data_IF_493220227058
#
_entry.id   IF_493220227058
#
_cell.length_a   1.000
_cell.length_b   1.000
_cell.length_c   1.000
_cell.angle_alpha   90.00
_cell.angle_beta   90.00
_cell.angle_gamma   90.00
#
_symmetry.space_group_name_H-M   'P 1'
#
loop_
_entity.id
_entity.type
_entity.pdbx_description
1 polymer ?
#
# COMPACT_ATOMS: atom_id res chain seq x y z
N UNK A 1 -29.72 4.64 -7.76
CA UNK A 1 -28.88 3.75 -7.17
C UNK A 1 -27.87 2.99 -8.34
N UNK A 2 -28.63 2.26 -8.50
CA UNK A 2 -27.59 1.03 -9.78
C UNK A 2 -27.54 1.28 -11.12
N UNK A 3 -28.58 2.52 -11.58
CA UNK A 3 -28.06 3.09 -13.09
C UNK A 3 -26.79 4.13 -13.02
N UNK A 4 -27.09 4.55 -11.64
CA UNK A 4 -25.28 5.93 -11.75
C UNK A 4 -24.44 5.14 -11.46
N UNK A 5 -24.15 3.97 -10.58
CA UNK A 5 -23.14 2.83 -10.85
C UNK A 5 -22.86 2.15 -12.42
N UNK A 6 -23.72 1.57 -12.65
CA UNK A 6 -23.69 1.25 -14.42
C UNK A 6 -23.26 2.11 -14.69
N UNK A 7 -23.70 3.45 -15.01
CA UNK A 7 -23.09 4.58 -16.00
C UNK A 7 -21.55 4.67 -15.45
N UNK A 8 -21.38 5.03 -14.55
CA UNK A 8 -19.90 4.99 -13.97
C UNK A 8 -18.74 4.01 -13.92
N UNK A 9 -19.24 2.60 -14.21
CA UNK A 9 -19.12 1.47 -14.23
C UNK A 9 -18.06 1.22 -15.97
N UNK A 10 -19.20 1.86 -16.73
CA UNK A 10 -19.07 2.22 -18.31
C UNK A 10 -18.12 3.47 -18.98
N UNK A 11 -18.08 4.35 -17.90
CA UNK A 11 -17.28 5.48 -17.99
C UNK A 11 -15.57 5.27 -17.38
N UNK A 12 -15.44 4.63 -16.52
CA UNK A 12 -13.98 4.23 -15.75
C UNK A 12 -13.26 3.49 -15.93
N UNK A 13 -13.64 2.61 -17.03
CA UNK A 13 -12.60 1.28 -17.08
C UNK A 13 -12.72 0.25 -15.61
N UNK A 14 -14.04 0.63 -14.77
CA UNK A 14 -14.05 -0.53 -13.99
C UNK A 14 -14.50 -2.14 -14.52
N UNK A 15 -13.97 -2.49 -13.06
CA UNK A 15 -14.69 -3.92 -13.64
C UNK A 15 -15.17 -4.42 -12.16
N UNK A 16 -16.18 -5.16 -12.55
CA UNK A 16 -16.61 -6.63 -11.42
C UNK A 16 -16.04 -7.59 -10.89
N UNK A 17 -15.31 -7.94 -10.36
CA UNK A 17 -14.54 -8.81 -9.57
C UNK A 17 -15.05 -9.58 -8.51
N UNK A 18 -15.87 -11.33 -8.93
CA UNK A 18 -16.44 -11.99 -8.49
C UNK A 18 -15.12 -12.51 -6.97
N UNK A 19 -15.79 -12.24 -5.81
CA UNK A 19 -15.22 -12.92 -4.67
C UNK A 19 -15.99 -13.68 -3.42
N UNK A 20 -14.89 -14.59 -2.88
CA UNK A 20 -16.09 -15.13 -1.88
C UNK A 20 -16.25 -16.33 -2.31
N UNK A 21 -17.33 -16.87 -2.37
CA UNK A 21 -17.38 -18.94 -2.82
C UNK A 21 -16.77 -19.53 -1.57
N UNK A 22 -15.88 -19.52 -0.40
CA UNK A 22 -15.30 -20.15 0.78
C UNK A 22 -16.10 -20.52 1.50
N UNK A 23 -15.84 -21.62 2.31
CA UNK A 23 -16.44 -22.23 3.88
C UNK A 23 -17.28 -21.04 4.10
N UNK A 24 -18.71 -20.61 4.37
CA UNK A 24 -19.06 -19.87 5.29
C UNK A 24 -19.72 -18.58 4.77
N UNK A 25 -19.00 -18.47 3.20
CA UNK A 25 -19.06 -17.24 2.69
C UNK A 25 -19.13 -17.57 1.08
N UNK A 26 -21.00 -16.76 1.07
CA UNK A 26 -20.85 -16.88 0.24
C UNK A 26 -20.33 -15.54 -1.04
N UNK A 27 -20.68 -15.82 -2.68
CA UNK A 27 -20.29 -15.42 -3.25
C UNK A 27 -20.78 -13.56 -3.70
N UNK A 28 -20.07 -12.30 -3.55
CA UNK A 28 -20.33 -11.17 -3.74
C UNK A 28 -19.38 -10.55 -5.71
N UNK A 29 -19.96 -9.42 -5.36
CA UNK A 29 -19.32 -8.51 -6.50
C UNK A 29 -18.44 -7.27 -5.65
N UNK A 30 -17.01 -7.16 -5.67
CA UNK A 30 -16.42 -5.81 -5.62
C UNK A 30 -16.49 -4.89 -7.20
N UNK A 31 -16.68 -3.87 -6.61
CA UNK A 31 -16.18 -2.60 -7.85
C UNK A 31 -14.59 -2.32 -7.82
N UNK A 32 -14.03 -2.61 -8.61
CA UNK A 32 -12.45 -2.35 -8.94
C UNK A 32 -12.39 -1.18 -9.87
N UNK A 33 -12.16 -0.11 -9.22
CA UNK A 33 -11.62 0.91 -10.05
C UNK A 33 -10.68 1.66 -10.65
N UNK A 34 -9.85 1.17 -11.36
CA UNK A 34 -8.31 1.09 -11.77
C UNK A 34 -7.91 2.26 -11.85
N UNK A 35 -8.43 3.65 -11.84
CA UNK A 35 -7.69 4.74 -11.35
C UNK A 35 -8.59 5.95 -11.11
N UNK A 36 -8.62 6.75 -9.95
CA UNK A 36 -8.75 7.94 -9.82
C UNK A 36 -9.01 9.50 -10.45
N UNK A 37 -9.76 9.50 -11.38
CA UNK A 37 -9.58 10.66 -12.36
C UNK A 37 -10.67 11.79 -12.03
N UNK A 38 -10.85 13.33 -12.44
CA UNK A 38 -11.45 14.12 -12.24
C UNK A 38 -12.89 13.66 -12.88
N UNK A 39 -12.55 13.17 -13.64
CA UNK A 39 -14.22 13.04 -14.62
C UNK A 39 -15.25 12.00 -13.90
N UNK A 40 -14.40 10.97 -12.78
CA UNK A 40 -15.02 9.93 -11.96
C UNK A 40 -15.45 11.12 -10.88
N UNK A 41 -14.86 11.88 -10.12
CA UNK A 41 -15.55 13.12 -8.84
C UNK A 41 -16.20 13.57 -9.76
N UNK A 42 -16.64 14.19 -10.90
CA UNK A 42 -17.36 15.01 -11.38
C UNK A 42 -18.88 14.11 -11.84
N UNK A 43 -18.87 13.04 -12.20
CA UNK A 43 -19.67 12.20 -12.34
C UNK A 43 -20.76 11.53 -10.98
N UNK A 44 -20.26 12.22 -9.65
CA UNK A 44 -20.92 12.15 -8.47
C UNK A 44 -21.18 10.66 -8.05
N UNK A 45 -20.35 9.57 -9.26
CA UNK A 45 -20.96 8.20 -8.95
C UNK A 45 -20.84 7.29 -7.70
N UNK A 46 -19.67 8.10 -7.12
CA UNK A 46 -19.38 7.52 -5.70
C UNK A 46 -19.52 8.69 -4.41
N UNK A 47 -20.19 8.19 -3.29
CA UNK A 47 -20.82 9.10 -2.34
C UNK A 47 -19.84 9.59 -1.64
N UNK A 48 -18.83 9.24 -1.96
CA UNK A 48 -17.59 9.40 -0.71
C UNK A 48 -16.71 10.10 -1.90
N UNK A 49 -16.64 10.77 -3.22
CA UNK A 49 -15.90 11.29 -3.60
C UNK A 49 -16.72 12.93 -3.92
N UNK A 50 -16.34 13.84 -2.85
CA UNK A 50 -16.58 14.34 -3.13
C UNK A 50 -16.62 15.97 -2.49
N UNK A 51 -16.52 17.26 -2.72
CA UNK A 51 -15.66 17.96 -2.28
C UNK A 51 -16.85 18.64 -1.32
N UNK A 52 -15.94 18.69 -0.06
CA UNK A 52 -16.60 19.46 1.41
C UNK A 52 -16.47 20.88 1.49
N UNK A 53 -17.33 21.50 2.39
CA UNK A 53 -16.78 22.93 2.41
C UNK A 53 -15.55 23.22 2.51
N UNK A 54 -14.96 24.04 2.30
CA UNK A 54 -13.66 24.83 2.03
C UNK A 54 -12.46 24.80 3.49
N UNK A 55 -13.48 24.41 4.54
CA UNK A 55 -12.70 24.44 6.04
C UNK A 55 -12.00 22.76 5.91
N UNK A 56 -12.51 21.76 5.76
CA UNK A 56 -12.53 20.43 5.34
C UNK A 56 -11.11 20.48 4.51
N UNK A 57 -11.66 20.38 3.25
CA UNK A 57 -10.64 20.58 2.16
C UNK A 57 -9.27 20.91 2.29
N UNK A 58 -9.64 22.29 3.04
CA UNK A 58 -8.00 22.38 3.86
C UNK A 58 -7.16 21.84 4.85
N UNK A 59 -8.01 21.17 5.73
CA UNK A 59 -7.15 20.04 6.36
C UNK A 59 -6.68 18.88 5.53
N UNK A 60 -7.04 18.16 4.78
CA UNK A 60 -7.09 17.01 3.89
C UNK A 60 -5.23 17.72 3.24
N UNK A 61 -5.72 18.93 2.70
CA UNK A 61 -4.54 19.64 1.59
C UNK A 61 -3.78 19.83 2.54
N UNK A 62 -3.33 20.13 4.22
CA UNK A 62 -2.26 20.22 4.99
C UNK A 62 -1.55 18.60 5.41
N UNK A 63 -2.72 17.95 5.52
CA UNK A 63 -1.99 16.57 5.47
C UNK A 63 -1.71 16.25 4.15
N UNK A 64 -1.93 16.25 2.70
CA UNK A 64 -0.93 15.82 1.53
C UNK A 64 0.39 17.21 1.58
N UNK A 65 0.58 18.04 2.66
CA UNK A 65 1.53 18.78 2.44
C UNK A 65 2.73 18.25 3.60
N UNK A 66 2.22 18.00 4.46
CA UNK A 66 3.01 17.27 5.81
C UNK A 66 3.51 16.00 5.18
N UNK A 67 2.72 15.26 4.80
CA UNK A 67 3.02 14.31 3.91
C UNK A 67 3.96 14.00 3.17
N UNK A 68 4.36 15.22 2.00
CA UNK A 68 5.05 15.88 1.01
C UNK A 68 6.67 15.83 1.76
N UNK A 69 6.29 17.08 2.93
CA UNK A 69 7.46 17.32 3.69
C UNK A 69 8.00 15.84 4.34
N UNK A 70 7.57 15.32 4.85
CA UNK A 70 8.34 13.89 5.43
C UNK A 70 8.71 13.11 4.21
N UNK A 71 7.63 12.92 3.49
CA UNK A 71 8.32 11.89 2.23
C UNK A 71 9.96 12.58 1.52
N UNK A 72 10.16 13.91 1.80
CA UNK A 72 11.23 14.42 0.84
C UNK A 72 11.97 14.16 1.93
N UNK A 73 12.26 14.09 3.37
CA UNK A 73 13.18 13.79 4.55
C UNK A 73 13.37 12.09 3.94
N UNK A 74 12.26 11.62 4.05
CA UNK A 74 12.65 10.28 4.22
C UNK A 74 13.55 9.83 2.95
N UNK A 75 12.92 9.92 1.93
CA UNK A 75 13.38 10.13 0.09
C UNK A 75 15.07 10.35 0.13
N UNK A 76 15.31 11.31 0.79
CA UNK A 76 16.89 11.40 1.08
C UNK A 76 17.99 10.26 1.21
N UNK A 77 17.32 9.23 2.37
CA UNK A 77 17.99 8.64 2.82
C UNK A 77 17.32 7.20 1.94
N UNK A 78 16.51 7.41 1.21
CA UNK A 78 16.27 5.91 0.15
C UNK A 78 17.19 6.21 -0.80
N UNK A 79 17.53 7.17 -1.46
CA UNK A 79 18.49 7.50 -3.02
C UNK A 79 19.49 6.44 -2.91
N UNK A 80 19.85 5.66 -1.88
CA UNK A 80 21.36 4.64 -1.98
C UNK A 80 20.58 3.53 -2.69
N UNK A 81 19.00 3.37 -2.24
CA UNK A 81 18.74 2.16 -3.38
C UNK A 81 18.85 1.94 -4.54
N UNK A 82 18.56 3.50 -5.10
CA UNK A 82 18.71 4.01 -6.57
C UNK A 82 20.31 3.80 -6.51
N UNK A 83 21.51 3.47 -5.95
CA UNK A 83 22.54 3.61 -6.14
C UNK A 83 23.06 2.16 -6.77
N UNK A 84 23.71 2.38 -7.67
CA UNK A 84 24.99 0.74 -7.79
C UNK A 84 26.02 1.06 -7.16
N UNK A 85 26.34 0.50 -5.98
CA UNK A 85 27.87 -0.31 -5.65
C UNK A 85 28.67 -0.73 -5.46
N UNK A 86 29.90 -0.43 -6.77
CA UNK A 86 31.23 -1.58 -6.91
C UNK A 86 31.45 -1.69 -6.25
N UNK A 87 32.00 -3.24 -5.46
CA UNK A 87 32.66 -3.83 -4.36
C UNK A 87 33.72 -4.05 -5.21
N UNK A 88 35.13 -3.51 -5.14
CA UNK A 88 36.17 -3.99 -5.86
C UNK A 88 37.18 -4.95 -4.59
N UNK A 89 36.73 -6.13 -5.25
CA UNK A 89 37.63 -6.97 -4.04
C UNK A 89 39.09 -7.00 -5.02
N UNK A 90 40.28 -6.90 -4.32
CA UNK A 90 41.88 -7.12 -5.25
C UNK A 90 42.31 -8.31 -4.77
N UNK A 91 43.79 -8.60 -5.09
CA UNK A 91 44.26 -9.93 -4.48
C UNK A 91 44.08 -10.82 -5.25
N UNK A 92 42.89 -11.11 -5.78
CA UNK A 92 42.11 -12.34 -6.51
C UNK A 92 43.03 -13.16 -7.59
N UNK A 93 42.89 -14.58 -7.74
CA UNK A 93 43.13 -15.19 -8.63
C UNK A 93 42.80 -15.03 -9.68
N UNK A 94 41.81 -14.73 -10.56
CA UNK A 94 40.84 -14.58 -11.87
C UNK A 94 39.99 -12.82 -11.39
N UNK A 95 40.20 -12.87 -12.67
CA UNK A 95 39.14 -11.01 -13.19
C UNK A 95 40.13 -10.75 -14.10
N UNK A 96 39.73 -9.18 -13.60
CA UNK A 96 40.67 -7.89 -14.17
C UNK A 96 42.32 -7.61 -13.70
N UNK A 97 43.07 -7.76 -14.56
CA UNK A 97 43.87 -7.35 -14.17
C UNK A 97 44.51 -5.86 -13.31
N UNK A 98 44.63 -6.04 -12.19
CA UNK A 98 44.90 -4.72 -11.08
C UNK A 98 46.36 -4.26 -11.46
N UNK A 99 46.71 -3.30 -12.39
CA UNK A 99 47.67 -3.00 -12.96
C UNK A 99 48.97 -2.69 -11.84
N UNK A 100 48.46 -2.39 -10.87
CA UNK A 100 49.06 -2.01 -9.40
C UNK A 100 49.86 -3.30 -8.71
N UNK A 101 49.35 -4.45 -8.61
CA UNK A 101 49.87 -5.39 -8.51
C UNK A 101 50.57 -6.51 -9.61
N UNK A 102 50.49 -6.24 -10.83
CA UNK A 102 51.19 -6.73 -12.18
C UNK A 102 52.44 -6.99 -11.82
N UNK A 103 53.37 -6.03 -10.81
CA UNK A 103 54.52 -6.22 -10.40
C UNK A 103 55.08 -7.71 -9.68
N UNK A 104 53.61 -8.17 -8.81
CA UNK A 104 53.90 -9.07 -7.83
C UNK A 104 54.12 -10.56 -8.93
N UNK A 105 53.71 -10.69 -9.91
CA UNK A 105 53.48 -11.64 -11.11
C UNK A 105 55.37 -12.20 -11.53
N UNK A 106 56.23 -11.18 -11.31
CA UNK A 106 57.59 -11.85 -10.77
C UNK A 106 58.36 -12.12 -9.82
N UNK A 107 57.17 -12.07 -8.90
CA UNK A 107 57.89 -12.92 -7.27
C UNK A 107 56.91 -13.59 -7.31
N UNK A 108 56.09 -14.52 -8.62
CA UNK A 108 54.91 -15.99 -8.40
C UNK A 108 54.01 -15.63 -7.20
N UNK A 109 53.80 -14.00 -6.97
CA UNK A 109 52.15 -13.99 -6.89
C UNK A 109 51.09 -13.68 -7.67
N UNK A 110 50.36 -15.20 -7.86
CA UNK A 110 49.71 -15.49 -8.84
C UNK A 110 48.08 -13.78 -8.49
N UNK A 111 48.17 -13.40 -7.60
CA UNK A 111 47.14 -13.03 -6.72
C UNK A 111 46.55 -11.60 -7.50
N UNK A 112 46.73 -11.17 -8.66
CA UNK A 112 47.15 -9.65 -9.22
C UNK A 112 46.01 -9.11 -9.86
N UNK A 113 44.81 -10.04 -9.82
CA UNK A 113 43.31 -9.79 -10.33
C UNK A 113 42.69 -9.13 -9.28
N UNK A 114 41.50 -7.97 -9.75
CA UNK A 114 40.45 -7.58 -9.48
C UNK A 114 39.05 -7.70 -10.11
N UNK A 115 38.08 -8.08 -9.14
CA UNK A 115 36.77 -8.37 -8.86
C UNK A 115 36.01 -7.83 -8.78
N UNK A 116 35.28 -6.86 -9.79
CA UNK A 116 33.91 -5.94 -9.44
C UNK A 116 32.90 -7.01 -8.93
N UNK A 117 32.21 -6.50 -7.99
CA UNK A 117 30.82 -6.90 -7.61
C UNK A 117 29.99 -5.67 -7.79
N UNK A 118 29.25 -5.45 -8.61
CA UNK A 118 28.17 -4.73 -8.13
C UNK A 118 26.71 -5.02 -7.31
N UNK A 119 26.78 -4.71 -6.06
CA UNK A 119 25.62 -4.72 -5.47
C UNK A 119 24.44 -3.24 -5.62
N UNK A 120 23.02 -3.44 -5.66
CA UNK A 120 22.12 -3.36 -6.11
C UNK A 120 21.29 -3.37 -5.17
N UNK A 121 20.26 -2.86 -4.63
CA UNK A 121 19.12 -3.27 -4.07
C UNK A 121 17.65 -3.65 -5.18
N UNK A 122 17.13 -4.90 -4.46
CA UNK A 122 16.07 -5.14 -5.33
C UNK A 122 14.93 -3.66 -5.98
N UNK A 123 14.45 -4.07 -6.85
CA UNK A 123 13.25 -3.53 -7.07
C UNK A 123 12.07 -3.70 -6.29
N UNK A 124 11.16 -2.87 -5.33
CA UNK A 124 10.27 -3.18 -4.40
C UNK A 124 9.24 -2.47 -5.02
N UNK A 125 8.12 -3.15 -4.69
CA UNK A 125 6.62 -2.91 -5.41
C UNK A 125 5.92 -2.74 -3.66
N UNK A 126 5.42 -1.54 -3.33
CA UNK A 126 4.45 -1.44 -2.32
C UNK A 126 2.91 -0.98 -2.06
N UNK A 127 2.40 -1.50 -2.16
CA UNK A 127 0.60 -1.63 -2.38
C UNK A 127 0.07 -1.06 -0.83
N UNK A 128 -0.61 0.49 -0.73
CA UNK A 128 -0.66 0.70 0.44
C UNK A 128 -2.52 0.57 0.06
N UNK A 129 -2.90 0.09 1.12
CA UNK A 129 -4.69 -0.47 1.18
C UNK A 129 -5.08 0.58 2.40
N UNK A 130 -5.75 1.57 1.91
CA UNK A 130 -6.62 2.60 3.41
C UNK A 130 -7.91 2.25 3.11
N UNK A 131 -8.37 1.94 4.57
CA UNK A 131 -9.77 1.85 4.92
C UNK A 131 -10.68 3.21 5.10
N UNK A 132 -11.58 3.41 4.32
CA UNK A 132 -12.18 4.38 4.53
C UNK A 132 -13.67 4.63 4.82
N UNK A 133 -13.67 3.30 5.41
CA UNK A 133 -15.20 3.40 6.57
C UNK A 133 -15.27 4.79 7.16
N UNK A 134 -16.58 4.74 7.35
CA UNK A 134 -16.68 5.63 8.37
C UNK A 134 -16.37 5.83 9.73
N UNK A 135 -16.00 5.25 10.09
CA UNK A 135 -15.34 5.03 11.28
C UNK A 135 -13.81 5.92 11.13
N UNK A 136 -13.07 5.79 10.19
CA UNK A 136 -12.03 6.47 9.31
C UNK A 136 -12.32 8.34 9.45
N UNK A 137 -13.37 8.60 9.67
CA UNK A 137 -13.53 9.66 9.39
C UNK A 137 -12.89 10.68 10.53
N UNK A 138 -11.77 11.76 9.70
CA UNK A 138 -11.21 12.94 10.62
C UNK A 138 -9.82 12.94 11.14
N UNK A 139 -9.37 12.54 11.88
CA UNK A 139 -7.88 12.40 12.02
C UNK A 139 -7.41 11.27 11.49
N UNK A 140 -8.16 10.02 11.72
CA UNK A 140 -7.24 8.81 11.34
C UNK A 140 -7.37 8.49 9.91
N UNK A 141 -8.22 8.90 9.04
CA UNK A 141 -8.34 9.06 7.77
C UNK A 141 -7.20 10.34 6.84
N UNK A 142 -6.97 10.99 7.61
CA UNK A 142 -6.31 12.01 7.74
C UNK A 142 -4.52 12.19 7.41
N UNK A 143 -4.24 11.34 8.83
CA UNK A 143 -3.26 10.79 9.13
C UNK A 143 -2.68 9.55 8.25
N UNK A 144 -3.44 9.02 8.07
CA UNK A 144 -3.48 7.65 6.82
C UNK A 144 -3.14 7.86 5.58
N UNK A 145 -3.35 9.27 5.35
CA UNK A 145 -3.36 9.73 3.94
C UNK A 145 -1.76 10.99 3.73
N UNK A 146 -1.24 11.22 5.13
CA UNK A 146 -0.20 12.09 5.48
C UNK A 146 0.88 10.86 5.24
N UNK A 147 0.69 9.71 5.92
CA UNK A 147 1.84 8.74 5.87
C UNK A 147 1.62 7.90 4.61
N UNK A 148 0.46 7.68 3.32
CA UNK A 148 0.83 7.16 2.38
C UNK A 148 1.76 8.26 1.48
N UNK A 149 1.06 9.39 1.41
CA UNK A 149 1.80 10.27 0.82
C UNK A 149 3.52 10.50 0.99
N UNK A 150 3.76 10.73 1.93
CA UNK A 150 5.27 10.18 2.53
C UNK A 150 5.78 9.35 2.07
N UNK A 151 5.34 8.01 1.91
CA UNK A 151 5.84 6.97 1.33
C UNK A 151 6.23 7.27 -0.08
N UNK A 152 4.73 7.54 -0.63
CA UNK A 152 5.17 8.00 -2.27
C UNK A 152 5.91 8.98 -2.20
N UNK A 153 6.10 10.08 -2.23
CA UNK A 153 7.32 10.38 -2.24
C UNK A 153 8.01 10.46 -1.93
N UNK A 154 8.54 9.92 -1.14
CA UNK A 154 10.03 8.81 -0.70
C UNK A 154 10.00 7.82 -1.43
N UNK A 155 9.42 7.01 -2.62
CA UNK A 155 9.60 6.22 -2.75
C UNK A 155 9.97 6.83 -4.25
N UNK A 156 9.25 7.63 -5.02
CA UNK A 156 9.18 8.64 -6.35
C UNK A 156 11.07 9.04 -5.83
N UNK A 157 11.92 9.84 -4.99
CA UNK A 157 12.79 9.82 -4.43
C UNK A 157 14.03 8.79 -5.14
N UNK A 158 13.59 7.48 -4.33
CA UNK A 158 14.28 6.52 -4.53
C UNK A 158 14.63 5.64 -6.09
N UNK A 159 13.60 5.87 -6.52
CA UNK A 159 13.49 5.83 -8.32
C UNK A 159 13.46 3.95 -8.58
N UNK A 160 13.67 3.53 -7.52
CA UNK A 160 13.41 1.97 -7.42
C UNK A 160 12.55 1.18 -6.76
N UNK A 161 11.65 1.97 -6.15
CA UNK A 161 10.07 1.58 -5.13
C UNK A 161 9.05 2.17 -6.34
N UNK A 162 8.38 1.55 -6.84
CA UNK A 162 6.88 1.19 -6.78
C UNK A 162 5.89 1.36 -6.10
N UNK A 163 5.14 2.29 -5.97
CA UNK A 163 4.06 2.46 -5.16
C UNK A 163 2.64 2.91 -5.82
N UNK A 164 2.13 1.49 -5.22
CA UNK A 164 0.06 1.93 -5.57
C UNK A 164 -0.89 2.30 -4.30
N UNK A 165 -1.65 3.36 -4.35
CA UNK A 165 -2.27 3.22 -3.08
C UNK A 165 -4.22 3.33 -3.69
N UNK A 166 -4.55 2.38 -2.54
CA UNK A 166 -5.81 2.31 -2.73
C UNK A 166 -6.68 2.47 -1.46
N UNK A 167 -7.83 3.17 -1.81
CA UNK A 167 -8.67 3.09 -0.94
C UNK A 167 -9.91 2.30 -1.38
N UNK A 168 -10.68 2.13 -0.28
CA UNK A 168 -12.17 0.42 0.15
C UNK A 168 -13.02 1.66 1.27
N UNK A 169 -14.15 1.43 0.42
CA UNK A 169 -15.22 1.52 1.10
C UNK A 169 -16.59 0.76 1.00
N UNK A 170 -17.53 0.87 1.26
CA UNK A 170 -18.75 0.07 0.92
C UNK A 170 -19.82 1.19 0.06
N UNK A 171 -20.46 0.66 -1.27
CA UNK A 171 -21.09 1.75 -1.66
C UNK A 171 -22.76 1.13 -2.51
N UNK A 172 -23.98 1.52 -1.91
CA UNK A 172 -25.07 0.83 -2.70
C UNK A 172 -25.00 -0.69 -2.52
N UNK A 173 -24.88 -1.28 -1.55
CA UNK A 173 -24.48 -2.38 -1.36
C UNK A 173 -23.58 -3.35 -1.82
N UNK A 174 -22.29 -2.76 -2.17
CA UNK A 174 -21.36 -3.41 -2.87
C UNK A 174 -19.87 -3.07 -2.15
N UNK A 175 -18.86 -3.64 -1.55
CA UNK A 175 -17.67 -3.52 -2.10
C UNK A 175 -17.10 -2.75 -3.15
N UNK A 176 -16.27 -1.49 -2.55
CA UNK A 176 -15.24 -0.87 -4.16
C UNK A 176 -14.60 -0.71 -3.34
N UNK A 177 -12.95 -0.77 -3.90
CA UNK A 177 -11.90 -0.54 -4.06
C UNK A 177 -11.43 0.48 -5.30
N UNK A 178 -10.67 1.75 -5.13
CA UNK A 178 -10.35 2.84 -6.19
C UNK A 178 -8.57 2.70 -6.12
N UNK A 179 -7.88 2.36 -6.80
CA UNK A 179 -6.88 3.14 -7.37
C UNK A 179 -6.81 4.32 -7.60
N UNK A 180 -6.07 5.26 -6.52
CA UNK A 180 -5.79 6.62 -6.25
C UNK A 180 -4.54 7.19 -6.77
N UNK A 181 -3.73 6.09 -6.49
CA UNK A 181 -2.50 6.29 -7.51
C UNK A 181 -1.87 4.79 -7.58
N UNK A 182 -0.73 5.19 -8.65
CA UNK A 182 0.12 4.21 -9.22
C UNK A 182 1.48 4.77 -9.63
N UNK A 183 2.57 4.78 -9.11
CA UNK A 183 3.82 5.32 -9.26
C UNK A 183 4.01 5.07 -10.97
N UNK A 184 3.89 4.51 -11.42
CA UNK A 184 4.30 3.63 -12.82
C UNK A 184 3.61 4.38 -14.31
N UNK A 185 2.49 5.06 -13.69
CA UNK A 185 1.57 6.31 -14.66
C UNK A 185 1.52 7.65 -13.98
N UNK A 186 0.98 7.96 -12.65
CA UNK A 186 0.99 8.88 -12.22
C UNK A 186 1.62 9.59 -11.66
N UNK A 187 1.83 11.02 -11.63
CA UNK A 187 2.49 12.05 -10.88
C UNK A 187 1.89 12.56 -9.71
N UNK A 188 3.07 12.63 -8.71
CA UNK A 188 2.31 13.33 -7.39
C UNK A 188 1.57 14.17 -7.50
N UNK A 189 1.61 15.00 -8.66
CA UNK A 189 0.57 16.37 -8.86
C UNK A 189 -0.97 16.02 -8.48
N UNK A 190 -1.07 14.62 -8.81
CA UNK A 190 -2.70 13.63 -8.79
C UNK A 190 -3.07 13.99 -7.40
N UNK A 191 -1.98 13.43 -6.70
CA UNK A 191 -2.29 12.99 -5.47
C UNK A 191 -3.03 14.90 -4.96
N UNK A 192 -2.14 15.54 -5.21
CA UNK A 192 -2.39 17.37 -4.73
C UNK A 192 -3.77 17.57 -5.60
N UNK A 193 -4.14 17.64 -6.86
CA UNK A 193 -5.04 18.01 -7.23
C UNK A 193 -6.71 16.77 -6.58
N UNK A 194 -6.43 15.67 -6.85
CA UNK A 194 -7.47 14.55 -6.40
C UNK A 194 -7.93 14.12 -4.97
N UNK A 195 -6.97 13.95 -4.37
CA UNK A 195 -7.14 13.04 -3.06
C UNK A 195 -8.15 14.30 -1.69
N UNK A 196 -7.95 15.23 -1.81
CA UNK A 196 -9.04 15.94 -1.02
C UNK A 196 -10.18 16.40 -1.14
N UNK A 197 -10.86 15.29 -2.44
CA UNK A 197 -12.24 14.66 -2.58
C UNK A 197 -12.23 13.54 -1.72
N UNK A 198 -11.56 12.78 -1.49
CA UNK A 198 -11.58 11.72 -0.59
C UNK A 198 -12.11 11.97 0.50
N UNK A 199 -13.61 10.77 1.11
CA UNK A 199 -14.22 11.25 2.22
C UNK A 199 -14.12 9.51 2.97
N UNK A 200 -14.49 9.61 4.31
CA UNK A 200 -14.68 8.60 4.71
C UNK A 200 -16.49 8.28 4.73
N UNK A 201 -16.70 6.92 4.41
CA UNK A 201 -17.73 6.64 4.47
C UNK A 201 -18.40 5.03 4.04
N UNK A 202 -19.47 4.44 4.34
CA UNK A 202 -19.48 3.22 4.19
C UNK A 202 -19.20 2.49 5.27
N UNK A 203 -19.26 0.76 5.38
CA UNK A 203 -18.34 0.08 6.17
C UNK A 203 -17.09 -0.32 5.71
N UNK A 204 -16.57 -1.57 6.10
CA UNK A 204 -15.34 -2.37 5.89
C UNK A 204 -15.24 -3.57 5.52
N UNK A 205 -14.65 -3.39 4.12
CA UNK A 205 -15.34 -4.72 3.33
C UNK A 205 -14.08 -5.16 3.36
N UNK A 206 -12.86 -5.04 3.74
CA UNK A 206 -11.48 -5.78 4.43
C UNK A 206 -11.37 -6.29 3.18
N UNK A 207 -10.94 -7.95 3.53
CA UNK A 207 -10.49 -8.46 2.52
C UNK A 207 -11.32 -9.18 1.27
N UNK A 208 -12.61 -8.68 1.27
CA UNK A 208 -13.57 -8.86 -0.01
C UNK A 208 -12.67 -7.95 -1.11
N UNK A 209 -12.31 -6.37 -0.42
CA UNK A 209 -10.93 -6.02 -1.16
C UNK A 209 -9.75 -6.56 -1.72
N UNK A 210 -9.26 -7.33 -0.68
CA UNK A 210 -8.01 -8.00 -1.03
C UNK A 210 -7.83 -8.46 -1.77
N UNK A 211 -9.17 -9.60 -1.71
CA UNK A 211 -9.16 -11.05 -2.99
C UNK A 211 -9.43 -10.38 -4.28
N UNK A 212 -9.97 -9.22 -4.34
CA UNK A 212 -10.36 -8.53 -5.92
C UNK A 212 -9.06 -7.94 -6.15
N UNK A 213 -8.25 -7.44 -5.26
CA UNK A 213 -6.74 -6.81 -6.06
C UNK A 213 -5.72 -7.86 -6.01
N UNK A 214 -5.86 -8.54 -5.20
CA UNK A 214 -4.61 -10.35 -5.56
C UNK A 214 -5.40 -10.40 -7.19
N UNK A 215 -6.61 -10.74 -7.52
CA UNK A 215 -6.96 -11.26 -8.72
C UNK A 215 -6.48 -10.26 -10.18
N UNK A 216 -6.00 -9.33 -9.96
CA UNK A 216 -5.77 -7.55 -10.19
C UNK A 216 -4.69 -7.05 -10.36
N UNK A 217 -4.03 -7.15 -8.99
CA UNK A 217 -3.12 -6.04 -9.02
C UNK A 217 -1.65 -6.30 -8.05
N UNK A 218 -2.28 -7.71 -7.08
CA UNK A 218 -1.37 -8.12 -6.14
C UNK A 218 -0.25 -9.43 -6.37
N UNK A 219 -0.22 -9.41 -8.12
CA UNK A 219 0.80 -10.65 -8.58
C UNK A 219 2.38 -9.86 -8.31
N UNK A 220 3.08 -10.98 -7.93
CA UNK A 220 4.08 -10.88 -7.10
C UNK A 220 5.19 -10.85 -7.82
N UNK A 221 6.09 -9.63 -8.31
CA UNK A 221 7.27 -10.20 -9.59
C UNK A 221 8.15 -10.82 -8.75
N UNK A 222 8.08 -11.76 -9.20
CA UNK A 222 9.55 -12.57 -9.31
C UNK A 222 11.12 -12.03 -8.80
N UNK A 223 11.45 -12.06 -8.00
CA UNK A 223 13.06 -10.97 -7.60
C UNK A 223 12.98 -9.38 -7.43
N UNK A 224 11.49 -9.30 -7.23
CA UNK A 224 11.33 -7.99 -6.54
C UNK A 224 11.17 -7.99 -5.54
N UNK A 225 11.28 -7.42 -4.21
CA UNK A 225 10.52 -7.12 -3.05
C UNK A 225 9.16 -6.65 -3.01
N UNK A 226 8.06 -7.22 -2.54
CA UNK A 226 7.02 -6.94 -2.34
C UNK A 226 6.87 -7.00 -1.17
N UNK A 227 5.83 -5.36 -0.72
CA UNK A 227 4.94 -5.12 0.37
C UNK A 227 3.99 -5.27 -0.16
N UNK A 228 2.85 -5.09 1.18
CA UNK A 228 1.81 -4.50 1.41
C UNK A 228 1.90 -4.05 2.85
N UNK A 229 0.89 -2.62 2.80
CA UNK A 229 0.57 -2.00 4.06
C UNK A 229 -1.42 -2.30 4.07
N UNK A 230 -1.70 -2.40 4.89
CA UNK A 230 -3.11 -2.20 5.25
C UNK A 230 -3.04 -1.16 6.33
N UNK A 231 -4.06 0.07 6.42
CA UNK A 231 -4.52 0.69 7.51
C UNK A 231 -5.76 0.91 7.54
N UNK A 232 -6.46 0.14 8.86
CA UNK A 232 -7.77 -0.44 9.70
C UNK A 232 -8.32 0.31 10.72
N UNK A 233 -9.37 0.76 11.21
CA UNK A 233 -9.89 1.14 12.71
C UNK A 233 -11.24 0.17 12.71
N UNK A 234 -11.39 -1.01 12.20
CA UNK A 234 -12.27 -1.29 12.63
C UNK A 234 -12.57 -3.02 12.81
N UNK A 235 -13.25 -3.80 13.05
CA UNK A 235 -13.61 -5.33 12.81
C UNK A 235 -14.16 -5.21 10.88
N UNK A 236 -13.76 -5.98 9.89
CA UNK A 236 -14.54 -5.81 9.11
C UNK A 236 -16.07 -6.63 9.22
N UNK A 237 -16.68 -5.87 8.28
CA UNK A 237 -18.12 -5.29 8.40
C UNK A 237 -18.78 -5.16 6.90
N UNK A 238 -19.05 -6.46 6.17
CA UNK A 238 -20.59 -5.76 5.50
C UNK A 238 -21.24 -6.92 5.07
N UNK A 239 -22.68 -6.12 4.45
CA UNK A 239 -23.61 -7.38 4.38
C UNK A 239 -24.64 -6.85 3.60
N UNK A 240 -24.99 -7.63 2.54
CA UNK A 240 -25.97 -7.20 1.50
C UNK A 240 -27.17 -8.52 1.40
N UNK A 241 -27.55 -8.68 0.19
CA UNK A 241 -28.65 -9.63 -0.01
C UNK A 241 -27.66 -10.87 -0.31
N UNK A 242 -26.46 -10.44 -0.92
CA UNK A 242 -25.99 -12.14 -1.28
C UNK A 242 -24.88 -12.67 0.34
N UNK A 243 -24.55 -11.38 0.63
CA UNK A 243 -23.13 -12.20 1.36
C UNK A 243 -23.85 -10.94 3.42
N UNK A 244 -23.21 -12.22 3.88
CA UNK A 244 -23.09 -11.77 5.62
C UNK A 244 -21.55 -12.08 5.65
N UNK A 245 -21.14 -10.97 5.42
CA UNK A 245 -19.53 -10.70 5.55
C UNK A 245 -18.91 -9.90 7.49
N UNK A 246 -19.50 -10.28 8.60
CA UNK A 246 -18.86 -10.44 9.70
C UNK A 246 -17.93 -11.05 10.57
N UNK A 247 -17.65 -11.08 11.63
CA UNK A 247 -17.12 -11.95 12.75
C UNK A 247 -15.87 -12.76 12.32
N UNK A 248 -16.33 -14.45 12.74
CA UNK A 248 -15.94 -15.52 12.70
C UNK A 248 -15.60 -15.22 10.80
N UNK A 249 -16.50 -15.39 10.20
CA UNK A 249 -16.73 -15.31 8.74
C UNK A 249 -15.62 -14.77 8.11
N UNK A 250 -16.01 -13.32 8.67
CA UNK A 250 -14.41 -12.15 7.92
C UNK A 250 -13.21 -12.24 8.30
N UNK A 251 -13.50 -12.74 9.41
CA UNK A 251 -12.06 -13.11 10.42
C UNK A 251 -11.57 -14.21 9.29
N UNK A 252 -11.82 -15.48 9.11
CA UNK A 252 -11.05 -17.14 8.57
C UNK A 252 -10.95 -16.12 7.06
N UNK A 253 -12.09 -15.33 6.16
CA UNK A 253 -11.73 -14.58 4.95
C UNK A 253 -10.10 -14.23 5.27
N UNK A 254 -10.40 -12.90 5.91
CA UNK A 254 -9.04 -12.15 6.05
C UNK A 254 -7.56 -13.16 6.24
N UNK A 255 -7.93 -13.85 7.34
CA UNK A 255 -6.50 -14.90 6.92
C UNK A 255 -6.35 -15.71 6.02
N UNK A 256 -7.48 -16.06 5.56
CA UNK A 256 -7.52 -16.72 3.99
C UNK A 256 -6.15 -15.75 2.94
N UNK A 257 -7.18 -14.59 3.28
CA UNK A 257 -6.11 -13.71 1.90
C UNK A 257 -4.77 -13.39 2.34
N UNK A 258 -4.35 -13.26 3.76
CA UNK A 258 -3.21 -12.64 3.91
C UNK A 258 -2.29 -13.84 3.68
N UNK A 259 -2.65 -15.21 4.54
CA UNK A 259 -1.76 -16.26 3.65
C UNK A 259 -1.28 -16.88 2.37
N UNK A 260 -2.22 -16.27 2.02
CA UNK A 260 -2.43 -16.11 0.09
C UNK A 260 -1.23 -15.05 -0.58
N UNK A 261 -0.98 -14.13 0.24
CA UNK A 261 -0.62 -12.84 -0.20
C UNK A 261 0.95 -12.87 0.00
N UNK A 262 0.97 -13.91 1.46
CA UNK A 262 2.09 -14.48 2.11
C UNK A 262 3.15 -15.44 1.26
N UNK A 263 1.91 -16.85 0.74
CA UNK A 263 2.67 -17.26 -0.05
C UNK A 263 3.11 -16.89 -1.61
N UNK A 264 2.59 -15.82 -2.28
CA UNK A 264 3.07 -15.09 -3.32
C UNK A 264 4.19 -14.34 -2.98
N UNK A 265 5.14 -14.24 -1.62
CA UNK A 265 6.16 -13.08 -1.50
C UNK A 265 5.80 -12.21 -0.96
N UNK A 266 4.46 -11.81 -0.34
CA UNK A 266 4.26 -10.29 -0.02
C UNK A 266 4.65 -10.48 1.14
N UNK A 267 5.32 -9.51 1.49
CA UNK A 267 5.76 -8.68 2.84
C UNK A 267 4.30 -8.13 3.30
N UNK A 268 3.83 -8.15 4.62
CA UNK A 268 2.29 -7.87 5.13
C UNK A 268 2.74 -7.16 6.26
N UNK A 269 1.98 -5.93 6.42
CA UNK A 269 2.48 -5.12 7.35
C UNK A 269 1.09 -4.39 8.02
N UNK A 270 -0.03 -4.46 8.63
CA UNK A 270 -0.99 -4.48 9.21
C UNK A 270 -1.54 -3.34 10.18
N UNK A 271 -1.88 -2.28 10.04
CA UNK A 271 -2.02 -1.42 11.08
C UNK A 271 -3.34 -1.10 11.82
N UNK A 272 -3.53 -1.35 12.84
CA UNK A 272 -4.98 -1.03 13.28
C UNK A 272 -4.69 0.16 14.28
N UNK A 273 -5.41 1.55 13.59
CA UNK A 273 -5.41 2.87 14.25
C UNK A 273 -6.41 3.06 15.30
N UNK A 274 -6.08 3.22 16.12
CA UNK A 274 -6.81 3.04 17.74
C UNK A 274 -7.43 4.02 17.74
N UNK A 275 -8.66 4.18 17.93
CA UNK A 275 -9.53 5.26 18.67
C UNK A 275 -10.13 5.24 20.01
N UNK A 276 -9.41 5.69 20.98
CA UNK A 276 -10.56 5.42 22.55
C UNK A 276 -10.29 3.67 22.96
N UNK A 277 -10.80 3.93 24.11
CA UNK A 277 -10.95 2.58 24.88
C UNK A 277 -11.33 1.66 24.76
N UNK A 278 -13.09 2.40 24.13
CA UNK A 278 -14.24 1.37 24.19
C UNK A 278 -14.17 -0.05 23.32
N UNK A 279 -14.14 -0.83 23.53
CA UNK A 279 -14.13 -1.81 22.62
C UNK A 279 -12.60 -2.34 22.02
N UNK A 280 -11.96 -1.65 22.67
CA UNK A 280 -10.51 -1.81 21.99
C UNK A 280 -10.16 -3.30 21.95
N UNK A 281 -9.99 -3.61 23.17
CA UNK A 281 -9.33 -5.26 23.46
C UNK A 281 -10.09 -6.29 22.33
N UNK A 282 -11.34 -6.64 22.00
CA UNK A 282 -12.07 -7.46 21.33
C UNK A 282 -11.58 -7.24 19.88
N UNK A 283 -11.59 -6.02 19.57
CA UNK A 283 -11.34 -6.04 18.35
C UNK A 283 -9.50 -5.88 17.98
N UNK A 284 -9.09 -5.38 18.93
CA UNK A 284 -7.29 -5.75 19.17
C UNK A 284 -7.42 -7.48 18.77
N UNK A 285 -8.16 -8.47 19.65
CA UNK A 285 -8.34 -9.94 19.48
C UNK A 285 -8.30 -10.06 18.45
N UNK A 286 -9.66 -9.54 17.49
CA UNK A 286 -9.89 -10.13 16.53
C UNK A 286 -8.86 -9.88 15.13
N UNK A 287 -8.05 -8.61 15.73
CA UNK A 287 -7.64 -7.88 14.28
C UNK A 287 -6.00 -8.91 14.50
N UNK A 288 -5.28 -9.37 15.76
CA UNK A 288 -4.26 -9.96 15.85
C UNK A 288 -4.62 -11.52 15.39
N UNK A 289 -5.74 -12.13 15.37
CA UNK A 289 -6.23 -13.54 14.87
C UNK A 289 -6.46 -13.23 13.35
N UNK A 290 -6.63 -12.21 12.51
CA UNK A 290 -6.41 -11.81 11.22
C UNK A 290 -5.69 -11.65 11.23
N UNK A 291 -4.32 -11.10 11.80
CA UNK A 291 -3.25 -10.76 10.82
C UNK A 291 -2.04 -11.41 11.35
N UNK A 292 -1.91 -11.66 12.22
CA UNK A 292 -0.70 -12.63 13.57
C UNK A 292 -0.23 -11.65 13.84
N UNK A 293 1.35 -12.37 13.45
CA UNK A 293 2.51 -11.21 13.79
C UNK A 293 2.49 -10.03 12.97
N UNK A 294 1.99 -9.80 11.93
CA UNK A 294 1.92 -8.85 11.12
C UNK A 294 0.81 -7.60 11.36
N UNK A 295 0.10 -8.07 12.77
CA UNK A 295 -0.22 -6.62 12.96
C UNK A 295 -0.10 -6.03 13.86
N UNK A 296 0.08 -4.78 14.11
CA UNK A 296 0.49 -3.85 14.52
C UNK A 296 -0.61 -2.55 15.11
N UNK A 297 -0.38 -2.19 16.06
CA UNK A 297 -1.42 -1.37 16.69
C UNK A 297 -0.82 0.49 16.99
N UNK A 298 -1.29 1.41 16.60
CA UNK A 298 -0.86 3.01 16.14
C UNK A 298 -2.12 3.64 17.08
N UNK A 299 -1.59 4.93 17.03
CA UNK A 299 -2.45 5.66 17.56
C UNK A 299 -2.06 6.64 16.62
N UNK A 300 -3.40 7.79 16.17
CA UNK A 300 -3.60 8.19 14.71
C UNK A 300 -2.15 9.35 15.05
N UNK A 301 -1.56 9.83 16.22
CA UNK A 301 -0.59 10.77 16.14
C UNK A 301 0.84 10.20 16.03
N UNK A 302 0.59 8.75 16.03
CA UNK A 302 2.16 8.17 15.67
C UNK A 302 2.27 7.33 14.02
N UNK A 303 1.02 7.52 13.38
CA UNK A 303 1.30 7.35 11.97
C UNK A 303 2.36 7.88 11.08
N UNK A 304 3.34 8.79 11.55
CA UNK A 304 4.19 9.04 10.91
C UNK A 304 5.66 8.00 11.04
N UNK A 305 5.16 7.59 12.19
CA UNK A 305 6.52 6.14 12.78
C UNK A 305 6.39 4.96 11.57
N UNK A 306 5.20 4.61 11.16
CA UNK A 306 4.18 4.16 10.26
C UNK A 306 5.66 3.97 8.95
N UNK A 307 6.14 5.40 8.36
CA UNK A 307 6.58 5.99 7.06
C UNK A 307 7.97 5.69 7.65
N UNK A 308 8.42 6.13 8.47
CA UNK A 308 9.73 5.72 9.19
C UNK A 308 10.06 4.51 9.16
N UNK A 309 9.21 3.20 9.93
CA UNK A 309 9.50 2.10 10.06
C UNK A 309 9.84 1.57 8.86
N UNK A 310 8.81 1.70 7.65
CA UNK A 310 8.88 1.08 6.16
C UNK A 310 10.22 2.03 5.33
N UNK A 311 10.68 3.14 5.68
CA UNK A 311 11.72 3.47 4.99
C UNK A 311 13.06 2.67 5.62
N UNK A 312 13.09 1.97 6.65
CA UNK A 312 13.98 1.09 7.49
C UNK A 312 14.15 -0.30 7.13
N UNK A 313 12.49 -0.46 6.69
CA UNK A 313 12.69 -2.40 5.92
C UNK A 313 13.03 -2.26 4.30
N UNK A 314 12.76 -1.14 3.51
CA UNK A 314 13.54 -0.12 2.46
C UNK A 314 15.05 -0.86 2.18
N UNK A 315 15.66 -0.19 3.53
CA UNK A 315 16.81 -0.23 3.53
C UNK A 315 17.63 -1.39 3.83
N UNK A 316 16.99 -2.56 4.63
CA UNK A 316 17.37 -3.06 4.75
C UNK A 316 17.78 -4.76 3.32
N UNK A 317 19.29 -5.53 3.44
CA UNK A 317 19.45 -6.19 2.37
C UNK A 317 19.02 -7.23 2.56
#
# INVERSE_FOLDING_TARGET
>A
GDKQIVDALSNSNSELVEVGGTEGLNKTKVVVVPDLTQALIDSKAFNFLYSHSYRYNTHKEDAINDGLRLGAILGKKLKIRGEEKDLIYTRQTSGKINKRLIAELGFDNGNVFSQVFTERYNKANLHISIDASGSMSGDKLQKSITSAVAMVKAGEMAGNIHVVVSFRWTQDDKPVVIICYDSRKDKITKIKKLWKYINAGGTTPESLCYEALMKKWLGGVNGDDNYFINYSDGSPWFSNNEIYYHGTCAEKHTRKMVKMMKNNGIKISSYFIKDGDYGYEDTKRLFTRMYGSDASFIDPTNMMEVAKSMNSKFLEK
#
